data_IF_021296891521
#
_entry.id   IF_021296891521
#
_cell.length_a   1.000
_cell.length_b   1.000
_cell.length_c   1.000
_cell.angle_alpha   90.00
_cell.angle_beta   90.00
_cell.angle_gamma   90.00
#
_symmetry.space_group_name_H-M   'P 1'
#
loop_
_entity.id
_entity.type
_entity.pdbx_description
1 polymer ?
#
# COMPACT_ATOMS: atom_id res chain seq x y z
N UNK A 1 18.51 -37.35 -2.71
CA UNK A 1 18.69 -36.34 -1.57
C UNK A 1 19.43 -34.79 -2.00
N UNK A 2 17.95 -34.14 -2.10
CA UNK A 2 18.37 -32.70 -2.48
C UNK A 2 16.76 -32.38 -2.97
N UNK A 3 16.10 -31.87 -1.76
CA UNK A 3 14.52 -31.01 -2.02
C UNK A 3 14.89 -29.85 -3.63
N UNK A 4 14.41 -29.90 -4.49
CA UNK A 4 13.80 -28.56 -4.93
C UNK A 4 12.86 -28.06 -4.33
N UNK A 5 12.92 -27.93 -2.50
CA UNK A 5 12.08 -26.95 -1.94
C UNK A 5 12.53 -25.53 -3.35
N UNK A 6 12.47 -25.38 -4.53
CA UNK A 6 11.24 -24.25 -4.34
C UNK A 6 11.70 -22.61 -3.71
N UNK A 7 12.55 -22.51 -4.36
CA UNK A 7 13.39 -21.04 -3.89
C UNK A 7 12.59 -20.42 -3.78
N UNK A 8 12.27 -19.85 -2.66
CA UNK A 8 10.87 -19.49 -2.17
C UNK A 8 11.04 -17.87 -2.46
N UNK A 9 10.22 -17.48 -4.20
CA UNK A 9 10.20 -16.18 -4.24
C UNK A 9 9.96 -15.14 -3.55
N UNK A 10 11.32 -14.76 -2.53
CA UNK A 10 11.16 -13.42 -1.22
C UNK A 10 11.53 -12.48 -1.90
N UNK A 11 11.89 -12.31 -3.32
CA UNK A 11 11.96 -11.16 -3.90
C UNK A 11 10.20 -10.85 -4.13
N UNK A 12 9.55 -9.95 -3.92
CA UNK A 12 8.44 -9.48 -4.48
C UNK A 12 8.99 -8.45 -6.08
N UNK A 13 8.45 -9.19 -6.83
CA UNK A 13 8.64 -8.72 -8.16
C UNK A 13 7.88 -7.44 -8.13
N UNK A 14 9.23 -6.26 -8.83
CA UNK A 14 8.33 -4.97 -9.04
C UNK A 14 7.51 -5.11 -9.03
N UNK A 15 6.76 -5.84 -10.41
CA UNK A 15 5.04 -6.01 -11.08
C UNK A 15 4.65 -6.01 -9.75
N UNK A 16 4.57 -6.67 -8.78
CA UNK A 16 3.88 -6.97 -7.76
C UNK A 16 3.88 -5.93 -6.61
N UNK A 17 5.04 -5.34 -6.74
CA UNK A 17 4.59 -4.16 -5.86
C UNK A 17 3.40 -2.98 -6.44
N UNK A 18 3.96 -2.64 -7.81
CA UNK A 18 3.40 -1.82 -8.71
C UNK A 18 1.52 -2.35 -8.75
N UNK A 19 1.07 -3.69 -8.41
CA UNK A 19 -0.37 -4.31 -8.59
C UNK A 19 -0.48 -4.03 -6.87
N UNK A 20 0.04 -4.03 -6.11
CA UNK A 20 -0.42 -3.88 -4.72
C UNK A 20 -0.65 -2.10 -4.31
N UNK A 21 0.23 -1.72 -4.50
CA UNK A 21 0.07 -0.16 -4.70
C UNK A 21 -1.60 0.39 -5.50
N UNK A 22 -1.68 -0.22 -6.65
CA UNK A 22 -2.82 0.47 -7.53
C UNK A 22 -4.07 0.04 -6.59
N UNK A 23 -4.04 -1.89 -5.41
CA UNK A 23 -4.99 -2.17 -4.91
C UNK A 23 -4.82 -1.13 -3.62
N UNK A 24 -3.94 -0.51 -3.00
CA UNK A 24 -3.96 0.25 -2.01
C UNK A 24 -4.47 0.99 -1.77
N UNK A 25 -4.16 2.11 -3.52
CA UNK A 25 -4.70 3.03 -3.48
C UNK A 25 -6.62 2.95 -3.86
N UNK A 26 -7.10 1.97 -4.26
CA UNK A 26 -8.27 1.82 -4.62
C UNK A 26 -9.12 1.56 -3.45
N UNK A 27 -8.26 0.90 -2.56
CA UNK A 27 -9.20 0.42 -1.18
C UNK A 27 -8.61 2.10 -0.55
N UNK A 28 -7.44 2.50 -0.29
CA UNK A 28 -7.62 3.75 0.08
C UNK A 28 -8.32 4.88 -0.07
N UNK A 29 -8.64 4.79 -1.17
CA UNK A 29 -9.41 6.06 -1.77
C UNK A 29 -11.06 5.88 -1.66
N UNK A 30 -11.47 4.38 -1.68
CA UNK A 30 -12.39 4.08 -1.34
C UNK A 30 -13.17 4.24 0.39
N UNK A 31 -12.04 3.79 1.45
CA UNK A 31 -12.22 3.91 2.62
C UNK A 31 -12.18 5.23 2.68
N UNK A 32 -11.36 5.98 2.61
CA UNK A 32 -11.15 7.31 2.50
C UNK A 32 -12.36 7.97 2.52
N UNK A 33 -13.09 7.89 1.33
CA UNK A 33 -13.75 8.66 0.96
C UNK A 33 -15.77 8.07 1.76
N UNK A 34 -15.62 7.00 2.16
CA UNK A 34 -17.07 6.43 2.81
C UNK A 34 -16.46 7.00 4.72
N UNK A 35 -15.14 6.84 5.21
CA UNK A 35 -15.30 7.54 6.13
C UNK A 35 -14.95 9.18 5.78
N UNK A 36 -15.63 10.01 4.90
CA UNK A 36 -15.66 11.37 4.59
C UNK A 36 -16.14 11.92 6.18
N UNK A 37 -17.42 11.47 6.22
CA UNK A 37 -18.56 11.77 7.26
C UNK A 37 -18.01 11.65 8.65
N UNK A 38 -17.89 10.66 9.13
CA UNK A 38 -17.42 10.72 10.50
C UNK A 38 -15.54 11.47 10.90
N UNK A 39 -15.12 11.69 9.98
CA UNK A 39 -13.85 12.91 10.12
C UNK A 39 -14.31 14.06 10.06
N UNK A 40 -15.47 14.63 9.80
CA UNK A 40 -15.93 15.86 9.75
C UNK A 40 -15.72 16.67 8.23
N UNK A 41 -14.93 15.75 7.27
CA UNK A 41 -14.28 16.10 6.01
C UNK A 41 -15.16 16.29 4.43
N UNK A 42 -14.94 17.03 3.61
CA UNK A 42 -15.46 16.95 2.67
C UNK A 42 -14.89 15.87 1.88
N UNK A 43 -15.95 14.85 1.45
CA UNK A 43 -15.57 13.63 0.07
C UNK A 43 -14.41 13.48 -0.54
N UNK A 44 -14.07 14.40 -1.57
CA UNK A 44 -13.11 14.20 -1.89
C UNK A 44 -11.74 14.89 -0.85
N UNK A 45 -11.90 15.51 0.54
CA UNK A 45 -10.57 15.25 1.08
C UNK A 45 -10.16 13.88 1.91
N UNK A 46 -11.19 13.34 2.22
CA UNK A 46 -11.27 11.99 2.97
C UNK A 46 -10.57 10.87 1.89
N UNK A 47 -11.17 10.91 0.67
CA UNK A 47 -10.19 10.40 -0.53
C UNK A 47 -8.67 10.68 -0.60
N UNK A 48 -8.57 11.86 -0.31
CA UNK A 48 -6.94 12.10 -0.76
C UNK A 48 -6.34 11.49 0.31
N UNK A 49 -6.82 11.80 1.49
CA UNK A 49 -6.28 11.67 3.23
C UNK A 49 -5.92 9.49 3.33
N UNK A 50 -7.32 9.03 2.11
CA UNK A 50 -7.43 7.94 2.56
C UNK A 50 -6.46 7.29 1.35
N UNK A 51 -6.11 8.02 0.51
CA UNK A 51 -4.45 7.45 -0.29
C UNK A 51 -3.36 7.65 0.01
N UNK A 52 -3.18 8.42 0.88
CA UNK A 52 -1.73 9.21 2.02
C UNK A 52 -1.55 7.69 3.16
N UNK A 53 -2.84 7.38 3.86
CA UNK A 53 -3.06 6.69 4.96
C UNK A 53 -2.75 5.50 4.18
N UNK A 54 -2.94 4.63 3.02
CA UNK A 54 -2.61 3.53 2.44
C UNK A 54 -1.16 3.27 1.88
N UNK A 55 -0.66 4.31 1.32
CA UNK A 55 0.79 4.41 0.70
C UNK A 55 1.72 4.76 1.61
N UNK A 56 1.58 5.78 2.81
CA UNK A 56 2.69 5.37 3.85
C UNK A 56 3.36 4.96 4.25
N UNK A 57 2.83 3.65 4.82
CA UNK A 57 3.43 2.72 5.50
C UNK A 57 4.62 2.36 4.12
N UNK A 58 4.30 1.82 3.28
CA UNK A 58 5.09 1.70 2.08
C UNK A 58 5.98 2.67 1.68
N UNK A 59 6.19 3.56 1.86
CA UNK A 59 6.96 4.93 1.32
C UNK A 59 8.10 4.87 2.67
N UNK A 60 7.60 4.82 4.18
CA UNK A 60 8.14 4.89 5.25
C UNK A 60 9.36 3.58 5.43
N UNK A 61 8.51 2.56 4.97
CA UNK A 61 9.12 1.22 4.59
C UNK A 61 10.51 1.33 3.94
N UNK A 62 10.30 1.84 2.32
CA UNK A 62 11.23 2.41 1.58
C UNK A 62 12.32 3.46 2.16
N UNK A 63 12.04 3.98 2.86
CA UNK A 63 13.18 5.06 3.01
C UNK A 63 13.95 4.19 4.53
N UNK A 64 13.34 3.39 4.95
CA UNK A 64 14.22 2.95 6.10
C UNK A 64 14.89 1.28 5.43
N UNK A 65 14.42 0.86 4.02
CA UNK A 65 15.06 0.15 3.75
C UNK A 65 16.74 0.86 2.73
N UNK A 66 16.88 1.91 2.60
CA UNK A 66 17.63 2.84 2.28
C UNK A 66 18.78 2.89 3.09
N UNK A 67 18.64 2.39 4.40
CA UNK A 67 19.91 3.28 5.55
C UNK A 67 20.16 2.22 6.12
N UNK A 68 19.93 0.70 5.99
CA UNK A 68 20.39 -0.60 5.73
C UNK A 68 21.90 -0.84 5.08
#
# INVERSE_FOLDING_TARGET
MSSPVSEANTNVDGKQLVVAFILADIVGATAGYLLHSPLGLEPIMGAVYGLVAANAPVSLWMTMQIRS
#
